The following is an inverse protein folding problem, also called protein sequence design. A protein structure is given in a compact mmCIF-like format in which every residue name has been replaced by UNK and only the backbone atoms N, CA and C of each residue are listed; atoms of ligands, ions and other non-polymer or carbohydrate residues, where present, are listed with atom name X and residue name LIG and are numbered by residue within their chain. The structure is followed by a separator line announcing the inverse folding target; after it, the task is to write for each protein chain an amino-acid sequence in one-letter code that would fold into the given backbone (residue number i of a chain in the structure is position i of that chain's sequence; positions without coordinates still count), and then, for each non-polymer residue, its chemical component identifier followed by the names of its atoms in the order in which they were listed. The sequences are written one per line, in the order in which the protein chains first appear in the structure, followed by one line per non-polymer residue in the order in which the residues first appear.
data_IF_526135514569
#
_entry.id   IF_526135514569
#
_cell.length_a   1.000
_cell.length_b   1.000
_cell.length_c   1.000
_cell.angle_alpha   90.00
_cell.angle_beta   90.00
_cell.angle_gamma   90.00
#
_symmetry.space_group_name_H-M   'P 1'
#
loop_
_entity.id
_entity.type
_entity.pdbx_description
1 polymer ?
#
# COMPACT_ATOMS: atom_id res chain seq x y z
N UNK A 1 10.64 23.45 27.61
CA UNK A 1 10.16 21.63 27.91
C UNK A 1 11.30 21.19 26.90
N UNK A 2 12.30 20.42 27.77
CA UNK A 2 12.89 19.60 27.22
C UNK A 2 12.59 18.56 25.69
N UNK A 3 13.13 18.45 24.99
CA UNK A 3 12.97 17.26 23.76
C UNK A 3 13.84 16.37 24.54
N UNK A 4 13.02 15.40 24.33
CA UNK A 4 13.47 13.50 24.49
C UNK A 4 14.72 13.34 23.12
N UNK A 5 15.85 13.36 23.44
CA UNK A 5 16.98 13.22 22.79
C UNK A 5 16.96 11.60 22.43
N UNK A 6 16.48 11.46 21.11
CA UNK A 6 16.39 9.83 20.66
C UNK A 6 17.17 9.35 19.25
N UNK A 7 17.31 8.42 19.27
CA UNK A 7 18.64 8.29 18.35
C UNK A 7 17.50 8.11 17.02
N UNK A 8 17.60 8.81 16.12
CA UNK A 8 16.23 8.58 15.36
C UNK A 8 17.38 8.22 13.32
N UNK A 9 16.70 7.23 13.10
CA UNK A 9 17.49 6.75 11.90
C UNK A 9 17.40 7.58 10.97
N UNK A 10 17.73 8.33 9.87
CA UNK A 10 18.27 9.38 9.25
C UNK A 10 17.25 8.93 7.53
N UNK A 11 16.76 9.98 7.10
CA UNK A 11 15.53 9.85 5.74
C UNK A 11 16.57 8.96 5.21
N UNK A 12 18.31 8.54 4.83
CA UNK A 12 18.81 8.20 4.21
C UNK A 12 18.80 7.06 4.22
N UNK A 13 18.36 5.96 3.64
CA UNK A 13 18.89 4.12 3.82
C UNK A 13 19.90 3.85 4.30
N UNK A 14 19.88 3.63 5.79
CA UNK A 14 20.66 2.69 6.29
C UNK A 14 22.32 2.56 6.52
N UNK A 15 22.76 3.42 6.49
CA UNK A 15 24.38 3.85 6.54
C UNK A 15 24.74 4.03 8.14
N UNK A 16 25.55 2.69 8.47
CA UNK A 16 26.13 2.82 9.58
C UNK A 16 26.51 4.02 9.72
N UNK A 17 26.54 5.33 10.45
CA UNK A 17 27.02 6.30 10.27
C UNK A 17 26.08 7.83 10.09
N UNK A 18 24.91 7.53 10.42
CA UNK A 18 24.15 8.75 10.57
C UNK A 18 24.51 9.48 11.44
N UNK A 19 24.35 10.75 11.46
CA UNK A 19 24.20 11.81 12.59
C UNK A 19 23.05 11.13 13.26
N UNK A 20 22.61 11.45 14.96
CA UNK A 20 21.74 11.43 15.68
C UNK A 20 21.06 12.41 14.93
N UNK A 21 19.93 12.40 15.25
CA UNK A 21 18.50 13.53 14.92
C UNK A 21 18.57 14.11 16.06
N UNK A 22 19.19 15.30 16.62
CA UNK A 22 18.41 15.55 18.35
C UNK A 22 16.92 15.93 18.36
N UNK A 23 16.24 15.97 17.14
CA UNK A 23 14.70 16.64 16.83
C UNK A 23 14.01 15.77 16.28
N UNK A 24 12.94 15.51 16.39
CA UNK A 24 12.02 14.01 15.97
C UNK A 24 11.52 13.18 16.64
N UNK A 25 10.04 12.56 16.08
CA UNK A 25 9.95 10.92 16.58
C UNK A 25 10.42 10.25 16.13
N UNK A 26 11.05 8.94 16.62
CA UNK A 26 12.00 7.98 15.85
C UNK A 26 11.27 7.04 14.85
N UNK A 27 11.70 6.91 13.90
CA UNK A 27 11.36 6.55 12.61
C UNK A 27 11.14 5.02 12.83
N UNK A 28 10.50 4.11 12.72
CA UNK A 28 10.15 2.65 13.22
C UNK A 28 9.54 2.05 14.14
N UNK A 29 9.48 2.94 15.10
CA UNK A 29 8.87 2.73 16.42
C UNK A 29 7.59 2.56 16.76
N UNK A 30 6.88 1.89 16.90
CA UNK A 30 5.49 1.68 17.44
C UNK A 30 4.82 2.70 17.95
N UNK A 31 5.16 3.35 19.00
CA UNK A 31 4.71 4.77 20.03
C UNK A 31 5.27 6.00 18.66
N UNK A 32 5.83 5.97 17.96
CA UNK A 32 5.99 7.19 16.94
C UNK A 32 4.96 8.06 16.39
N UNK A 33 4.30 7.11 15.89
CA UNK A 33 2.64 7.72 15.21
C UNK A 33 1.94 8.12 16.45
N UNK A 34 1.72 7.56 16.87
CA UNK A 34 1.07 8.32 18.51
C UNK A 34 1.82 9.19 18.82
N UNK A 35 2.82 9.59 18.77
CA UNK A 35 3.49 10.91 19.60
C UNK A 35 3.32 11.64 18.41
N UNK A 36 3.42 12.04 17.59
CA UNK A 36 3.24 12.31 16.20
C UNK A 36 2.12 13.12 16.22
N UNK A 37 0.76 12.51 16.24
CA UNK A 37 -0.50 12.74 16.46
C UNK A 37 -0.43 13.27 17.35
N UNK A 38 -0.21 12.95 18.67
CA UNK A 38 -0.36 14.21 19.88
C UNK A 38 0.15 15.24 19.64
N UNK A 39 1.31 15.19 19.18
CA UNK A 39 2.03 16.47 18.66
C UNK A 39 0.93 17.73 17.97
N UNK A 40 0.22 17.22 17.36
CA UNK A 40 -0.40 18.18 16.52
C UNK A 40 -2.10 18.65 16.75
N UNK A 41 -2.64 17.37 17.69
CA UNK A 41 -3.78 17.42 18.58
C UNK A 41 -4.48 18.86 18.57
N UNK A 42 -3.79 20.03 19.39
CA UNK A 42 -4.29 21.18 19.49
C UNK A 42 -4.55 21.80 18.09
N UNK A 43 -3.31 21.39 17.14
CA UNK A 43 -3.42 22.29 15.62
C UNK A 43 -4.55 21.95 15.24
N UNK A 44 -4.92 20.80 14.95
CA UNK A 44 -5.98 20.08 14.59
C UNK A 44 -7.13 20.84 15.04
N UNK A 45 -7.50 20.89 16.79
CA UNK A 45 -8.68 21.25 17.06
C UNK A 45 -8.69 22.83 16.44
N UNK A 46 -7.48 23.34 16.82
CA UNK A 46 -7.76 24.64 16.36
C UNK A 46 -8.18 25.26 14.79
N UNK A 47 -7.50 24.37 13.98
CA UNK A 47 -8.36 24.78 12.10
C UNK A 47 -9.18 24.12 12.43
N UNK A 48 -9.69 23.02 13.28
CA UNK A 48 -11.71 22.44 13.11
C UNK A 48 -12.58 23.24 13.35
N UNK A 49 -12.06 24.41 14.65
CA UNK A 49 -12.89 25.61 14.64
C UNK A 49 -13.17 26.27 14.28
N UNK A 50 -12.23 26.96 12.65
CA UNK A 50 -12.48 27.60 11.90
C UNK A 50 -14.27 27.30 11.11
N UNK A 51 -14.59 28.36 11.24
CA UNK A 51 -16.24 28.01 10.07
C UNK A 51 -15.76 27.84 8.56
N UNK A 52 -16.90 27.06 8.19
CA UNK A 52 -16.76 27.20 6.67
C UNK A 52 -15.95 26.59 5.83
N UNK A 53 -15.08 25.75 6.97
CA UNK A 53 -13.66 24.88 6.09
C UNK A 53 -13.87 23.25 6.63
N UNK A 54 -13.75 22.78 5.55
CA UNK A 54 -13.79 21.36 5.90
C UNK A 54 -12.05 21.07 5.74
N UNK A 55 -11.56 20.34 7.20
CA UNK A 55 -10.27 20.26 7.02
C UNK A 55 -10.20 18.16 6.92
N UNK A 56 -9.14 17.81 6.62
CA UNK A 56 -8.68 16.47 7.16
C UNK A 56 -7.15 16.50 6.86
N UNK A 57 -6.71 16.03 8.35
CA UNK A 57 -5.25 15.83 8.40
C UNK A 57 -5.13 14.12 8.16
N UNK A 58 -3.78 12.96 7.41
CA UNK A 58 -3.81 11.67 7.63
C UNK A 58 -2.05 11.82 7.87
N UNK A 59 -1.23 12.13 9.18
CA UNK A 59 -0.15 12.11 9.48
C UNK A 59 0.29 13.46 9.27
N UNK A 60 1.34 13.97 7.63
CA UNK A 60 1.80 14.81 7.80
C UNK A 60 1.18 15.98 6.27
N UNK A 61 0.42 14.76 5.76
CA UNK A 61 -0.50 15.54 4.50
C UNK A 61 -2.05 15.92 5.11
N UNK A 62 -2.05 17.23 4.70
CA UNK A 62 -3.22 18.06 5.02
C UNK A 62 -4.03 18.33 3.71
N UNK A 63 -5.35 18.46 4.03
CA UNK A 63 -6.08 18.85 2.97
C UNK A 63 -7.16 19.77 3.23
N UNK A 64 -7.72 20.68 2.82
CA UNK A 64 -8.36 21.94 3.35
C UNK A 64 -9.11 22.06 2.31
N UNK A 65 -10.52 22.21 2.39
CA UNK A 65 -11.84 22.67 1.73
C UNK A 65 -11.78 24.40 2.26
N UNK A 66 -12.33 25.18 1.56
CA UNK A 66 -12.94 26.71 1.96
C UNK A 66 -13.48 27.32 0.46
N UNK A 67 -14.21 28.19 0.58
CA UNK A 67 -14.14 29.04 -0.03
C UNK A 67 -13.30 29.90 -0.88
N UNK A 68 -13.43 29.99 -2.48
CA UNK A 68 -12.41 30.76 -2.93
C UNK A 68 -11.54 31.54 -2.49
N UNK A 69 -11.99 32.47 -1.91
CA UNK A 69 -11.73 33.87 -1.00
C UNK A 69 -11.11 33.72 0.15
N UNK A 70 -11.21 33.05 0.75
CA UNK A 70 -10.45 32.23 1.61
C UNK A 70 -9.44 31.56 1.81
N UNK A 71 -8.93 31.03 0.15
CA UNK A 71 -7.88 29.45 0.24
C UNK A 71 -6.46 30.33 0.74
N UNK A 72 -5.66 31.43 -0.02
CA UNK A 72 -4.77 31.74 0.09
C UNK A 72 -4.64 32.45 1.77
N UNK A 73 -5.71 32.74 2.72
CA UNK A 73 -5.14 33.44 3.56
C UNK A 73 -5.14 32.35 4.82
N UNK A 74 -6.29 31.31 4.50
CA UNK A 74 -6.18 29.79 5.61
C UNK A 74 -4.85 28.90 5.11
N UNK A 75 -4.36 28.79 3.84
CA UNK A 75 -3.02 28.19 3.22
C UNK A 75 -2.22 29.18 4.42
N UNK A 76 -1.90 30.26 4.09
CA UNK A 76 -1.05 31.45 4.70
C UNK A 76 -0.84 31.35 6.83
N UNK A 77 -1.79 31.04 7.23
CA UNK A 77 -2.40 30.47 8.16
C UNK A 77 -1.65 29.72 8.78
N UNK A 78 -2.01 28.27 8.39
CA UNK A 78 -1.95 26.90 8.46
C UNK A 78 -0.34 27.32 8.79
N UNK A 79 0.28 27.46 7.61
CA UNK A 79 1.83 27.52 7.36
C UNK A 79 2.28 28.07 8.64
N UNK A 80 1.79 29.24 8.98
CA UNK A 80 2.36 30.07 9.91
C UNK A 80 1.87 29.47 11.52
N UNK A 81 1.17 28.28 11.67
CA UNK A 81 0.67 28.13 12.92
C UNK A 81 1.72 26.57 12.99
N UNK A 82 1.75 26.07 11.63
CA UNK A 82 2.74 24.56 11.59
C UNK A 82 4.18 25.65 11.99
N UNK A 83 4.71 26.51 11.62
CA UNK A 83 5.65 26.94 11.84
C UNK A 83 6.70 27.88 13.61
N UNK A 84 5.21 28.01 14.07
CA UNK A 84 4.97 28.28 15.59
C UNK A 84 5.07 26.82 16.28
N UNK A 85 5.03 25.87 16.07
CA UNK A 85 5.13 24.57 15.94
C UNK A 85 6.56 24.20 16.16
N UNK A 86 7.35 24.69 15.13
CA UNK A 86 8.55 24.26 14.86
C UNK A 86 8.92 23.61 13.80
N UNK A 87 7.85 23.53 13.01
CA UNK A 87 7.52 22.39 12.33
C UNK A 87 8.22 23.18 10.30
N UNK A 88 8.68 22.73 9.57
CA UNK A 88 9.12 23.61 8.00
C UNK A 88 7.97 23.03 7.21
N UNK A 89 6.86 23.61 7.12
CA UNK A 89 6.13 23.12 5.53
C UNK A 89 6.58 23.64 4.99
N UNK A 90 6.23 22.61 3.24
CA UNK A 90 6.94 23.47 2.34
C UNK A 90 6.49 24.70 1.56
N UNK A 91 7.22 25.65 1.30
CA UNK A 91 6.85 27.03 1.11
C UNK A 91 5.44 27.14 0.44
N UNK A 92 4.54 27.86 0.13
CA UNK A 92 3.42 28.62 -0.70
C UNK A 92 4.41 28.98 -2.42
N UNK A 93 3.84 28.42 -3.50
CA UNK A 93 4.12 29.13 -5.07
C UNK A 93 5.73 29.01 -4.93
N UNK A 94 6.44 27.78 -4.26
CA UNK A 94 7.88 27.78 -5.24
C UNK A 94 7.42 26.87 -6.28
N UNK A 95 8.34 26.54 -7.29
CA UNK A 95 8.65 25.76 -8.41
C UNK A 95 8.86 24.21 -7.64
N UNK A 96 7.87 23.37 -7.79
CA UNK A 96 7.79 21.81 -7.02
C UNK A 96 7.84 22.10 -6.05
N UNK A 97 7.07 23.10 -5.16
CA UNK A 97 6.56 22.67 -3.83
C UNK A 97 5.57 21.65 -3.93
N UNK A 98 5.30 21.02 -2.37
CA UNK A 98 4.18 19.70 -2.12
C UNK A 98 3.41 21.03 -1.76
N UNK A 99 3.28 22.23 -0.83
CA UNK A 99 2.19 22.80 -0.66
C UNK A 99 1.26 23.38 -1.80
N UNK A 100 0.52 23.47 -2.04
CA UNK A 100 -0.39 24.12 -3.13
C UNK A 100 -1.92 24.80 -2.79
N UNK A 101 -2.07 25.73 -3.41
CA UNK A 101 -3.45 26.21 -3.53
C UNK A 101 -4.29 26.51 -4.64
N UNK A 102 -5.25 25.56 -4.77
CA UNK A 102 -5.79 25.75 -6.41
C UNK A 102 -7.29 25.63 -6.59
N UNK A 103 -8.40 25.77 -6.97
CA UNK A 103 -9.18 25.99 -7.37
C UNK A 103 -9.68 24.20 -7.42
N UNK A 104 -10.66 23.70 -6.93
CA UNK A 104 -11.27 22.26 -6.81
C UNK A 104 -11.02 22.11 -9.06
N UNK A 105 -11.62 22.69 -9.23
CA UNK A 105 -11.18 22.14 -11.28
C UNK A 105 -9.64 22.09 -11.18
N UNK A 106 -8.75 22.28 -11.16
CA UNK A 106 -7.39 22.03 -11.05
C UNK A 106 -7.20 20.60 -10.53
N UNK A 107 -6.14 20.12 -11.17
CA UNK A 107 -5.98 18.35 -10.68
C UNK A 107 -5.08 18.54 -9.50
N UNK A 108 -5.22 17.60 -8.46
CA UNK A 108 -4.52 17.83 -7.27
C UNK A 108 -4.08 15.84 -6.73
N UNK A 109 -3.42 15.62 -6.05
CA UNK A 109 -3.04 14.62 -5.55
C UNK A 109 -2.94 14.47 -3.89
N UNK A 110 -3.53 13.19 -3.65
CA UNK A 110 -3.97 13.62 -1.94
C UNK A 110 -3.87 11.87 -1.83
N UNK A 111 -3.15 11.64 -0.73
CA UNK A 111 -3.02 9.61 -0.66
C UNK A 111 -2.75 8.97 -1.52
N UNK A 112 -2.22 9.08 -2.53
CA UNK A 112 -2.11 8.23 -3.93
C UNK A 112 -3.31 8.57 -4.73
N UNK A 113 -4.37 8.70 -4.47
CA UNK A 113 -4.89 9.52 -5.44
C UNK A 113 -4.36 10.85 -6.40
N UNK A 114 -5.46 10.62 -7.16
CA UNK A 114 -5.20 11.70 -8.68
C UNK A 114 -6.72 12.40 -8.58
N UNK A 115 -7.03 13.63 -8.20
CA UNK A 115 -8.38 14.10 -8.36
C UNK A 115 -8.30 14.90 -9.72
N UNK A 116 -8.97 14.75 -10.35
CA UNK A 116 -9.14 15.96 -11.38
C UNK A 116 -10.72 15.80 -11.86
N UNK A 117 -11.65 16.89 -12.07
CA UNK A 117 -12.75 16.99 -12.56
C UNK A 117 -13.72 16.19 -12.12
N UNK A 118 -13.69 16.29 -10.53
CA UNK A 118 -14.51 15.67 -9.93
C UNK A 118 -14.57 13.98 -9.76
N UNK A 119 -13.74 13.15 -10.83
CA UNK A 119 -13.17 12.11 -10.47
C UNK A 119 -12.20 11.60 -9.78
N UNK A 120 -12.11 10.72 -9.10
CA UNK A 120 -11.25 9.94 -8.06
C UNK A 120 -10.12 8.96 -9.13
N UNK A 121 -8.85 9.35 -9.33
CA UNK A 121 -8.08 8.17 -9.79
C UNK A 121 -6.81 7.84 -9.02
N UNK A 122 -6.70 6.48 -10.13
CA UNK A 122 -5.15 6.27 -8.77
C UNK A 122 -3.99 6.94 -9.65
N UNK A 123 -2.92 7.90 -8.49
CA UNK A 123 -1.98 8.81 -9.36
C UNK A 123 -0.93 7.61 -10.13
N UNK A 124 -0.43 8.05 -10.78
CA UNK A 124 0.34 7.45 -11.92
C UNK A 124 1.93 7.12 -11.56
N UNK A 125 2.32 7.42 -10.54
CA UNK A 125 3.31 7.36 -9.82
C UNK A 125 2.98 5.76 -9.04
N UNK A 126 1.49 5.37 -8.72
CA UNK A 126 1.44 4.39 -7.86
C UNK A 126 0.90 3.30 -8.71
N UNK A 127 0.38 3.67 -10.13
CA UNK A 127 0.53 2.75 -11.34
C UNK A 127 1.91 2.17 -11.71
N UNK A 128 2.68 2.95 -11.91
CA UNK A 128 3.99 2.77 -12.38
C UNK A 128 4.87 1.47 -11.48
N UNK A 129 4.70 1.91 -9.76
CA UNK A 129 5.34 0.88 -8.83
C UNK A 129 4.61 -0.27 -8.96
N UNK A 130 2.94 -0.40 -8.82
CA UNK A 130 2.54 -1.39 -9.20
C UNK A 130 2.50 -2.10 -10.32
N UNK A 131 2.94 -1.87 -11.45
CA UNK A 131 3.26 -2.38 -12.82
C UNK A 131 5.27 -3.07 -12.56
N UNK A 132 5.80 -1.93 -11.90
CA UNK A 132 7.50 -2.92 -11.44
C UNK A 132 6.91 -3.67 -10.33
N UNK A 133 6.57 -4.03 -9.27
CA UNK A 133 5.99 -5.31 -8.78
C UNK A 133 5.67 -5.98 -9.30
N UNK A 134 4.68 -6.34 -10.83
CA UNK A 134 4.08 -7.32 -11.49
C UNK A 134 5.73 -7.71 -11.92
N UNK A 135 6.26 -7.05 -12.97
CA UNK A 135 7.18 -7.55 -13.28
C UNK A 135 8.49 -8.32 -12.86
N UNK A 136 8.82 -7.65 -11.39
CA UNK A 136 9.87 -8.55 -10.87
C UNK A 136 8.93 -9.52 -10.34
N UNK A 137 7.48 -9.99 -10.37
CA UNK A 137 7.13 -11.31 -9.82
C UNK A 137 7.87 -12.08 -11.55
N UNK A 138 7.51 -11.79 -12.54
CA UNK A 138 7.91 -12.66 -13.55
C UNK A 138 9.46 -12.75 -13.71
N UNK A 139 10.48 -11.39 -13.86
CA UNK A 139 12.47 -12.04 -13.75
C UNK A 139 12.28 -12.66 -12.14
N UNK A 140 11.54 -12.81 -11.20
CA UNK A 140 12.24 -13.69 -10.24
C UNK A 140 11.80 -15.05 -10.42
N UNK A 141 10.37 -15.62 -11.35
CA UNK A 141 10.26 -16.58 -11.90
C UNK A 141 11.33 -17.03 -13.48
N UNK A 142 11.69 -16.27 -14.08
CA UNK A 142 12.92 -16.31 -14.86
C UNK A 142 14.07 -16.96 -14.35
N UNK A 143 14.88 -16.21 -12.82
CA UNK A 143 15.80 -16.54 -12.52
C UNK A 143 15.33 -18.16 -11.79
N UNK A 144 14.14 -18.47 -11.42
CA UNK A 144 13.75 -20.01 -10.67
C UNK A 144 14.32 -20.67 -11.67
N UNK A 145 12.81 -20.92 -13.10
CA UNK A 145 13.37 -21.63 -14.16
C UNK A 145 14.81 -21.55 -14.61
N UNK A 146 16.01 -20.81 -14.47
CA UNK A 146 17.41 -21.21 -14.99
C UNK A 146 17.78 -21.67 -13.97
N UNK A 147 17.51 -22.00 -12.81
CA UNK A 147 18.32 -22.64 -11.93
C UNK A 147 17.13 -24.20 -11.63
N UNK A 148 16.06 -24.29 -11.82
CA UNK A 148 15.51 -25.49 -12.00
C UNK A 148 16.07 -26.84 -12.83
N UNK A 149 16.59 -27.83 -11.87
CA UNK A 149 17.08 -28.59 -12.10
C UNK A 149 16.19 -30.22 -13.15
N UNK A 150 14.87 -30.18 -12.58
CA UNK A 150 14.18 -31.12 -12.98
C UNK A 150 12.65 -30.39 -13.31
N UNK A 151 11.76 -31.11 -13.58
CA UNK A 151 10.36 -30.97 -14.08
C UNK A 151 9.71 -30.44 -13.31
N UNK A 152 9.86 -31.14 -11.81
CA UNK A 152 9.14 -30.47 -10.74
C UNK A 152 9.85 -29.29 -10.50
N UNK A 153 10.82 -28.49 -10.58
CA UNK A 153 11.16 -27.80 -10.23
C UNK A 153 10.43 -26.24 -10.76
N UNK A 154 10.37 -26.45 -12.36
CA UNK A 154 9.84 -26.20 -13.04
C UNK A 154 8.35 -25.72 -12.98
N UNK A 155 7.55 -26.63 -12.74
CA UNK A 155 6.04 -26.72 -11.95
C UNK A 155 6.32 -26.03 -11.05
N UNK A 156 7.06 -26.07 -10.19
CA UNK A 156 6.96 -25.33 -8.75
C UNK A 156 7.18 -23.94 -9.13
N UNK A 157 8.18 -23.17 -9.85
CA UNK A 157 8.17 -22.21 -9.73
C UNK A 157 7.09 -21.46 -10.52
N UNK A 158 6.50 -22.25 -11.58
CA UNK A 158 4.92 -21.45 -12.58
C UNK A 158 4.19 -21.71 -11.41
N UNK A 159 3.94 -22.40 -10.18
CA UNK A 159 2.61 -22.61 -9.49
C UNK A 159 3.36 -21.35 -8.37
N UNK A 160 4.42 -21.30 -8.22
CA UNK A 160 4.71 -19.81 -6.92
C UNK A 160 4.50 -18.55 -8.06
N UNK A 161 4.78 -18.68 -9.17
CA UNK A 161 4.68 -17.53 -10.01
C UNK A 161 2.82 -17.09 -10.60
N UNK A 162 1.95 -17.69 -10.77
CA UNK A 162 0.92 -17.83 -10.85
C UNK A 162 0.09 -17.45 -9.17
N UNK A 163 1.06 -18.15 -7.68
CA UNK A 163 0.11 -17.71 -6.64
C UNK A 163 0.49 -16.13 -6.29
N UNK A 164 1.82 -16.03 -6.23
CA UNK A 164 2.31 -14.70 -6.24
C UNK A 164 1.59 -13.70 -6.95
N UNK A 165 1.68 -13.50 -8.27
CA UNK A 165 0.73 -12.96 -9.34
C UNK A 165 -0.90 -12.92 -8.94
N UNK A 166 -1.49 -13.75 -8.62
CA UNK A 166 -2.79 -13.76 -8.01
C UNK A 166 -3.14 -13.34 -6.63
N UNK A 167 -1.88 -13.45 -6.20
CA UNK A 167 -1.78 -12.65 -4.82
C UNK A 167 -1.50 -11.39 -4.97
N UNK A 168 -1.07 -10.50 -5.61
CA UNK A 168 -0.43 -9.13 -6.10
C UNK A 168 -1.95 -8.64 -6.37
N UNK A 169 -2.34 -9.21 -7.44
CA UNK A 169 -3.77 -8.74 -8.36
C UNK A 169 -4.96 -8.71 -7.43
N UNK A 170 -5.06 -9.79 -6.43
CA UNK A 170 -6.32 -9.56 -5.54
C UNK A 170 -6.20 -9.39 -3.82
N UNK A 171 -4.57 -9.17 -3.91
CA UNK A 171 -4.92 -9.00 -2.13
C UNK A 171 -5.12 -10.15 -1.90
N UNK A 172 -5.51 -10.15 0.18
CA UNK A 172 -5.85 -11.07 0.64
C UNK A 172 -6.38 -9.99 1.81
N UNK A 173 -7.37 -11.17 2.47
CA UNK A 173 -7.52 -10.71 3.76
C UNK A 173 -6.33 -11.17 4.75
N UNK A 174 -6.10 -10.83 5.87
CA UNK A 174 -4.89 -11.07 6.95
C UNK A 174 -4.87 -10.56 8.12
N UNK A 175 -4.85 -11.18 9.12
CA UNK A 175 -5.14 -10.37 10.40
C UNK A 175 -5.77 -9.37 10.87
N UNK A 176 -6.91 -10.18 10.50
CA UNK A 176 -8.36 -9.22 10.16
C UNK A 176 -8.25 -7.72 9.36
N UNK A 177 -7.48 -7.58 8.37
CA UNK A 177 -7.01 -6.65 7.72
C UNK A 177 -6.98 -7.04 6.20
N UNK A 178 -7.77 -6.26 5.75
CA UNK A 178 -7.96 -6.15 4.01
C UNK A 178 -6.52 -5.59 3.20
N UNK A 179 -5.56 -6.31 2.37
CA UNK A 179 -4.44 -5.89 1.99
C UNK A 179 -4.32 -6.16 0.50
N UNK A 180 -4.27 -5.27 -0.22
CA UNK A 180 -4.12 -5.24 -1.73
C UNK A 180 -4.10 -4.14 -2.20
N UNK A 181 -3.63 -3.82 -3.51
CA UNK A 181 -3.49 -2.18 -4.31
C UNK A 181 -5.33 -2.03 -4.69
N UNK A 182 -6.07 -2.65 -5.04
CA UNK A 182 -7.04 -2.47 -5.95
C UNK A 182 -8.34 -2.29 -4.16
N UNK A 183 -7.57 -2.97 -3.11
CA UNK A 183 -8.24 -3.03 -1.86
C UNK A 183 -8.34 -1.09 -1.20
N UNK A 184 -6.78 -0.75 -1.19
CA UNK A 184 -6.50 0.31 -0.93
C UNK A 184 -6.93 1.30 -1.73
N UNK A 185 -6.99 1.14 -3.39
CA UNK A 185 -7.92 2.39 -4.27
C UNK A 185 -9.25 1.75 -4.79
N UNK A 186 -9.72 1.48 -3.99
CA UNK A 186 -11.64 0.53 -3.93
C UNK A 186 -12.25 1.93 -4.26
N UNK A 187 -12.00 3.70 -4.32
CA UNK A 187 -13.15 4.31 -4.00
C UNK A 187 -12.75 4.82 -5.23
N UNK A 188 -12.00 4.35 -6.04
CA UNK A 188 -11.61 4.98 -7.83
C UNK A 188 -13.36 5.14 -8.21
N UNK A 189 -13.49 5.82 -9.03
CA UNK A 189 -14.46 6.69 -9.65
C UNK A 189 -14.92 5.59 -11.21
N UNK A 190 -13.86 5.20 -11.92
CA UNK A 190 -13.87 4.40 -13.10
C UNK A 190 -12.62 2.98 -12.74
N UNK A 191 -12.99 2.59 -13.62
CA UNK A 191 -11.87 1.12 -13.68
C UNK A 191 -10.94 1.15 -14.53
N UNK A 192 -11.14 2.45 -15.58
CA UNK A 192 -10.33 2.62 -16.73
C UNK A 192 -9.20 2.41 -16.32
N UNK A 193 -7.93 2.80 -15.51
CA UNK A 193 -6.70 2.74 -15.16
C UNK A 193 -6.85 1.22 -14.50
N UNK A 194 -7.60 0.39 -13.80
CA UNK A 194 -7.06 -1.05 -13.81
C UNK A 194 -7.63 -2.32 -14.94
N UNK A 195 -7.87 -1.17 -16.24
CA UNK A 195 -8.00 -2.33 -17.26
C UNK A 195 -7.00 -1.76 -18.08
N UNK A 196 -6.26 -1.02 -17.97
CA UNK A 196 -4.67 -0.53 -18.61
C UNK A 196 -3.93 -1.43 -18.09
N UNK A 197 -4.07 -1.24 -16.70
CA UNK A 197 -3.00 -2.75 -15.65
C UNK A 197 -3.47 -4.15 -15.93
N UNK A 198 -4.54 -4.49 -15.80
CA UNK A 198 -4.96 -6.08 -16.45
C UNK A 198 -4.42 -6.65 -18.06
N UNK A 199 -4.20 -5.37 -18.51
CA UNK A 199 -3.42 -5.78 -20.20
C UNK A 199 -2.38 -5.32 -19.96
N UNK A 200 -1.82 -4.71 -19.24
CA UNK A 200 0.13 -4.84 -19.03
C UNK A 200 0.58 -6.73 -18.02
N UNK A 201 -0.60 -6.89 -17.64
CA UNK A 201 -0.21 -8.32 -16.88
C UNK A 201 -0.61 -9.03 -17.99
N UNK A 202 -1.47 -9.33 -18.71
CA UNK A 202 -1.77 -10.28 -19.88
C UNK A 202 -0.26 -10.20 -20.92
N UNK A 203 0.24 -8.88 -21.26
CA UNK A 203 1.01 -8.96 -21.95
C UNK A 203 2.40 -9.28 -21.10
N UNK A 204 2.71 -9.10 -20.00
CA UNK A 204 3.71 -10.26 -19.37
C UNK A 204 3.75 -11.27 -19.04
N UNK A 205 2.72 -12.09 -19.21
CA UNK A 205 2.39 -13.14 -19.14
C UNK A 205 2.25 -13.95 -20.49
N UNK A 206 2.07 -13.48 -21.47
CA UNK A 206 2.73 -13.50 -23.36
C UNK A 206 3.89 -13.64 -23.24
N UNK A 207 4.80 -12.19 -23.16
CA UNK A 207 6.19 -12.33 -23.04
C UNK A 207 6.89 -13.54 -22.28
N UNK A 208 6.38 -14.08 -21.55
CA UNK A 208 7.13 -15.20 -20.34
C UNK A 208 6.41 -16.51 -20.98
N UNK A 209 5.69 -16.56 -22.26
CA UNK A 209 5.12 -18.05 -22.54
C UNK A 209 4.31 -18.94 -21.47
N UNK A 210 3.51 -18.29 -20.44
CA UNK A 210 2.78 -18.35 -19.66
C UNK A 210 1.44 -18.75 -20.10
N UNK A 211 0.82 -18.38 -21.20
CA UNK A 211 -0.56 -18.34 -21.22
C UNK A 211 -1.42 -19.42 -21.10
N UNK A 212 -0.80 -20.62 -21.77
CA UNK A 212 -1.54 -21.72 -20.73
C UNK A 212 -1.23 -22.42 -19.35
N UNK A 213 -0.10 -21.81 -19.08
CA UNK A 213 0.25 -22.32 -17.26
C UNK A 213 -0.30 -21.36 -16.34
N UNK A 214 -0.37 -20.29 -16.96
CA UNK A 214 -0.77 -19.16 -15.88
C UNK A 214 -2.29 -18.56 -15.99
N UNK A 215 -3.52 -19.14 -14.95
CA UNK A 215 -4.38 -18.76 -14.93
C UNK A 215 -4.67 -17.66 -13.97
N UNK A 216 -4.58 -16.21 -14.63
CA UNK A 216 -4.39 -15.05 -14.25
C UNK A 216 -6.03 -14.63 -13.55
N UNK A 217 -5.42 -13.84 -12.13
CA UNK A 217 -7.21 -13.29 -11.66
C UNK A 217 -6.67 -11.65 -12.31
N UNK A 218 -8.20 -11.14 -12.15
CA UNK A 218 -8.53 -10.17 -13.07
C UNK A 218 -9.01 -8.95 -11.73
N UNK A 219 -7.63 -7.37 -12.14
CA UNK A 219 -8.45 -6.52 -11.17
C UNK A 219 -9.83 -6.04 -11.03
N UNK A 220 -10.56 -6.26 -12.19
CA UNK A 220 -11.86 -5.94 -12.49
C UNK A 220 -12.64 -6.89 -11.44
N UNK A 221 -12.43 -7.78 -11.81
CA UNK A 221 -13.37 -9.03 -10.63
C UNK A 221 -12.93 -8.38 -9.33
N UNK A 222 -11.69 -8.23 -8.58
CA UNK A 222 -11.10 -7.53 -7.38
C UNK A 222 -12.05 -6.94 -7.61
N UNK A 223 -12.08 -5.44 -7.78
CA UNK A 223 -12.96 -4.63 -7.75
C UNK A 223 -14.37 -4.48 -7.06
N UNK A 224 -15.42 -5.49 -8.39
CA UNK A 224 -16.61 -5.42 -7.77
C UNK A 224 -16.92 -6.76 -7.01
N UNK A 225 -16.04 -7.30 -5.99
CA UNK A 225 -16.20 -8.40 -5.19
C UNK A 225 -16.14 -7.64 -3.93
N UNK A 226 -14.49 -6.51 -4.43
CA UNK A 226 -14.65 -5.47 -2.92
C UNK A 226 -15.46 -4.61 -2.94
N UNK A 227 -16.42 -4.41 -4.00
CA UNK A 227 -17.86 -3.06 -3.81
C UNK A 227 -19.09 -3.85 -3.07
N UNK A 228 -19.17 -5.41 -3.52
CA UNK A 228 -20.57 -6.51 -2.99
C UNK A 228 -20.50 -6.90 -1.55
N UNK A 229 -19.23 -7.25 -1.32
CA UNK A 229 -19.50 -8.27 0.05
C UNK A 229 -18.45 -7.80 1.05
N UNK A 230 -18.11 -8.26 2.21
CA UNK A 230 -17.29 -8.00 3.35
C UNK A 230 -16.11 -9.12 2.93
N UNK A 231 -14.85 -8.84 3.95
CA UNK A 231 -14.30 -10.03 3.84
C UNK A 231 -14.44 -11.43 4.50
N UNK A 232 -15.56 -11.61 5.00
CA UNK A 232 -15.86 -12.85 5.35
C UNK A 232 -16.61 -13.54 4.03
N UNK A 233 -17.15 -12.59 3.49
CA UNK A 233 -18.29 -13.48 1.88
C UNK A 233 -17.02 -13.55 0.57
N UNK A 234 -15.68 -13.20 0.63
CA UNK A 234 -15.33 -13.07 -0.38
C UNK A 234 -14.90 -14.60 -1.03
N UNK A 235 -15.01 -14.95 -2.23
CA UNK A 235 -14.90 -16.07 -2.81
C UNK A 235 -13.61 -16.28 -3.64
N UNK A 236 -13.92 -14.60 -4.48
CA UNK A 236 -12.78 -14.49 -5.28
C UNK A 236 -11.13 -13.96 -4.96
N UNK A 237 -11.26 -13.19 -3.37
CA UNK A 237 -10.03 -12.59 -2.56
C UNK A 237 -9.75 -13.45 -1.50
N UNK A 238 -8.56 -14.38 -1.75
CA UNK A 238 -8.24 -15.11 -0.80
C UNK A 238 -8.46 -14.81 1.18
N UNK A 239 -8.85 -14.87 1.98
CA UNK A 239 -8.89 -14.64 3.16
C UNK A 239 -8.14 -16.53 4.19
N UNK A 240 -7.06 -15.61 4.84
CA UNK A 240 -5.64 -16.45 5.38
C UNK A 240 -6.52 -16.58 6.74
N UNK A 241 -7.07 -16.11 7.41
CA UNK A 241 -7.60 -15.98 8.68
C UNK A 241 -8.59 -17.50 8.49
N UNK A 242 -8.82 -17.66 7.69
CA UNK A 242 -10.17 -18.56 7.91
C UNK A 242 -9.68 -20.25 7.04
N UNK A 243 -8.44 -19.76 6.70
CA UNK A 243 -8.11 -21.13 6.25
C UNK A 243 -7.89 -22.06 6.99
N UNK A 244 -8.07 -23.58 6.80
CA UNK A 244 -7.96 -24.88 7.60
C UNK A 244 -6.29 -25.45 7.62
N UNK A 245 -5.81 -26.10 8.13
CA UNK A 245 -4.25 -26.61 8.35
C UNK A 245 -4.34 -27.60 7.02
N UNK A 246 -5.51 -28.23 6.28
CA UNK A 246 -4.86 -29.05 5.15
C UNK A 246 -4.99 -27.84 3.78
N UNK A 247 -5.70 -26.97 3.98
CA UNK A 247 -5.44 -25.74 2.89
C UNK A 247 -3.85 -25.00 3.23
N UNK A 248 -3.61 -24.84 4.71
CA UNK A 248 -2.22 -24.49 5.12
C UNK A 248 -1.15 -25.05 4.32
N UNK A 249 -1.64 -26.28 4.37
CA UNK A 249 -0.30 -27.57 3.95
C UNK A 249 -0.12 -27.49 2.80
N UNK A 250 -1.31 -26.90 1.65
CA UNK A 250 -1.12 -26.73 0.28
C UNK A 250 -0.60 -25.99 0.11
N UNK A 251 -0.65 -24.98 0.59
CA UNK A 251 0.08 -23.48 0.04
C UNK A 251 1.36 -23.84 0.55
N UNK A 252 1.85 -24.36 1.83
CA UNK A 252 3.21 -24.49 2.49
C UNK A 252 3.74 -25.28 1.27
N UNK A 253 3.55 -26.66 0.99
CA UNK A 253 3.59 -27.78 -0.35
C UNK A 253 4.17 -26.88 -1.61
N UNK A 254 3.48 -25.99 -1.58
CA UNK A 254 3.70 -25.37 -2.92
C UNK A 254 4.61 -24.81 -3.11
N UNK A 255 5.32 -24.42 -1.68
CA UNK A 255 6.65 -23.34 -1.37
C UNK A 255 7.61 -24.12 -1.10
N UNK A 256 7.80 -25.31 -0.64
CA UNK A 256 8.76 -26.22 -0.07
C UNK A 256 8.98 -27.67 -0.42
N UNK A 257 7.71 -28.00 -1.51
CA UNK A 257 7.96 -28.98 -2.05
C UNK A 257 6.72 -29.88 -1.32
N UNK A 258 6.16 -31.23 -2.13
CA UNK A 258 4.90 -31.84 -0.98
C UNK A 258 5.82 -33.13 -0.43
N UNK A 259 6.85 -33.44 -0.27
CA UNK A 259 7.37 -34.41 0.32
C UNK A 259 8.49 -33.46 1.53
N UNK A 260 8.64 -32.33 1.56
CA UNK A 260 9.11 -31.74 2.83
C UNK A 260 8.09 -31.22 3.61
N UNK A 261 6.59 -31.06 2.94
CA UNK A 261 5.28 -30.83 3.72
C UNK A 261 4.81 -31.62 4.81
N UNK A 262 4.81 -33.02 4.22
CA UNK A 262 4.16 -34.17 4.88
C UNK A 262 4.72 -34.70 5.55
N UNK A 263 6.55 -34.02 6.13
CA UNK A 263 7.18 -34.66 7.21
C UNK A 263 7.15 -33.77 8.15
N UNK A 264 6.29 -32.63 7.94
CA UNK A 264 6.08 -31.49 9.06
C UNK A 264 4.77 -31.24 9.83
N UNK A 265 5.10 -31.44 11.38
CA UNK A 265 3.87 -31.09 11.83
C UNK A 265 3.00 -30.36 11.79
N UNK A 266 1.45 -30.62 12.32
CA UNK A 266 0.49 -28.99 11.91
C UNK A 266 0.99 -27.92 12.45
N UNK A 267 1.79 -27.85 14.09
CA UNK A 267 2.45 -26.50 14.38
C UNK A 267 3.27 -25.83 13.38
N UNK A 268 3.73 -27.24 12.65
CA UNK A 268 5.72 -26.23 11.92
C UNK A 268 4.80 -26.11 10.49
N UNK A 269 3.99 -26.39 9.76
CA UNK A 269 3.07 -25.86 8.84
C UNK A 269 2.25 -24.45 9.17
N UNK A 270 1.51 -24.73 10.61
CA UNK A 270 1.06 -23.21 10.67
C UNK A 270 2.23 -21.82 10.99
N UNK A 271 3.53 -22.33 11.50
CA UNK A 271 4.24 -21.14 11.53
C UNK A 271 5.26 -21.04 10.03
N UNK A 272 5.21 -21.51 9.61
CA UNK A 272 6.11 -21.46 8.27
C UNK A 272 4.46 -20.72 7.16
N UNK A 273 3.52 -21.35 7.43
CA UNK A 273 2.52 -20.48 6.76
C UNK A 273 2.34 -19.12 7.05
N UNK A 274 2.42 -18.92 8.43
CA UNK A 274 2.35 -17.18 9.02
C UNK A 274 3.58 -16.84 8.34
N UNK A 275 4.45 -17.04 8.75
CA UNK A 275 6.24 -16.37 8.14
C UNK A 275 6.18 -16.34 6.73
N UNK A 276 5.48 -17.09 5.50
CA UNK A 276 5.61 -16.96 4.30
C UNK A 276 4.57 -15.45 3.89
N UNK A 277 3.41 -15.81 4.41
CA UNK A 277 2.05 -15.08 4.26
C UNK A 277 2.85 -13.28 4.52
N UNK A 278 2.70 -13.16 5.69
CA UNK A 278 3.15 -12.06 6.51
C UNK A 278 4.67 -11.30 5.87
N UNK A 279 5.70 -12.43 5.59
CA UNK A 279 6.10 -11.68 4.50
C UNK A 279 6.00 -10.99 2.98
N UNK A 280 4.97 -11.83 2.28
CA UNK A 280 4.19 -11.42 1.36
C UNK A 280 3.25 -10.18 1.76
N UNK A 281 2.50 -10.27 2.76
CA UNK A 281 1.80 -9.23 2.79
C UNK A 281 2.16 -7.64 2.70
N UNK A 282 3.11 -7.74 4.08
CA UNK A 282 4.14 -6.68 3.82
C UNK A 282 4.55 -5.84 1.88
N UNK A 283 4.35 -6.74 1.52
CA UNK A 283 4.65 -6.06 -0.26
C UNK A 283 2.99 -5.39 -0.66
N UNK A 284 2.01 -5.88 0.26
CA UNK A 284 0.29 -5.51 -0.26
C UNK A 284 0.26 -3.86 0.50
N UNK A 285 -0.40 -3.15 0.03
CA UNK A 285 -1.09 -1.95 0.64
C UNK A 285 -2.38 -2.16 1.40
N UNK A 286 -2.43 -1.88 2.68
CA UNK A 286 -3.08 -1.55 3.72
C UNK A 286 -4.24 -0.76 3.15
N UNK A 287 -5.90 -1.38 3.54
CA UNK A 287 -6.65 -0.41 3.38
C UNK A 287 -7.57 -0.16 4.23
N UNK A 288 -7.27 1.82 4.20
CA UNK A 288 -7.71 2.53 4.93
C UNK A 288 -8.99 3.23 5.23
N UNK A 289 -9.87 2.63 4.11
CA UNK A 289 -11.26 3.11 4.08
C UNK A 289 -12.29 2.85 5.23
N UNK A 290 -11.34 2.86 6.27
CA UNK A 290 -11.94 2.88 7.87
C UNK A 290 -11.36 3.88 9.22
N UNK A 291 -10.46 4.24 8.71
CA UNK A 291 -9.48 5.47 9.39
C UNK A 291 -10.29 6.95 9.02
N UNK A 292 -11.43 7.22 9.68
CA UNK A 292 -12.14 8.57 9.80
C UNK A 292 -12.43 8.70 11.10
#
# INVERSE_FOLDING_TARGET
MSSLVVPTVSEFKGSKGASANPRGVPQGLAISNILAEISLSIFDKEINEIPDIWFMRYVDDILILTPNSQAETMASHVIKKLQLLNLNPHPLNEENSKSKVGNLDESFDFLGYHISQGELLIKHESILRFESSLAKIFTAYKHAVLQAKNKCDKERAIAYCQWKLNLRITGCVFEGKRLGWVSYFSQISTTAQLRSVNHTVSHLIRRFSLSSEIKQKSLIKTFYELRRGTADTFKYIPNFDNLDISQKRELVSMWIGKDKAKMLSNSEIERKFKFKIANSAKELEEDISGIS
#
